data_IF_005355533233
#
_entry.id   IF_005355533233
#
_cell.length_a   1.000
_cell.length_b   1.000
_cell.length_c   1.000
_cell.angle_alpha   90.00
_cell.angle_beta   90.00
_cell.angle_gamma   90.00
#
_symmetry.space_group_name_H-M   'P 1'
#
loop_
_entity.id
_entity.type
_entity.pdbx_description
1 polymer ?
#
# COMPACT_ATOMS: atom_id res chain seq x y z
N UNK A 1 13.86 -29.52 16.14
CA UNK A 1 13.49 -27.36 16.82
C UNK A 1 14.22 -26.77 15.83
N UNK A 2 15.42 -26.37 15.42
CA UNK A 2 16.67 -25.57 15.05
C UNK A 2 15.68 -25.23 13.43
N UNK A 3 15.52 -26.70 12.66
CA UNK A 3 15.26 -26.53 11.72
C UNK A 3 13.52 -25.20 11.59
N UNK A 4 12.71 -25.77 12.48
CA UNK A 4 11.88 -25.02 12.55
C UNK A 4 11.68 -23.51 12.94
N UNK A 5 12.83 -23.42 13.84
CA UNK A 5 13.21 -21.94 14.09
C UNK A 5 13.93 -21.05 12.92
N UNK A 6 14.52 -21.41 12.21
CA UNK A 6 15.33 -21.36 11.26
C UNK A 6 14.21 -21.11 9.79
N UNK A 7 13.00 -21.58 10.01
CA UNK A 7 12.20 -21.13 8.81
C UNK A 7 11.26 -20.00 9.52
N UNK A 8 11.32 -19.74 10.55
CA UNK A 8 10.56 -18.54 10.94
C UNK A 8 10.91 -17.23 10.80
N UNK A 9 12.14 -17.93 11.51
CA UNK A 9 13.33 -16.30 11.18
C UNK A 9 13.66 -16.29 10.04
N UNK A 10 13.56 -17.27 8.79
CA UNK A 10 13.46 -16.56 7.01
C UNK A 10 12.07 -15.96 6.61
N UNK A 11 10.92 -16.96 7.42
CA UNK A 11 9.69 -15.93 7.14
C UNK A 11 9.82 -14.51 7.46
N UNK A 12 10.11 -14.30 8.68
CA UNK A 12 9.89 -13.14 9.49
C UNK A 12 10.92 -11.85 8.90
N UNK A 13 12.15 -12.44 8.22
CA UNK A 13 12.95 -11.44 7.71
C UNK A 13 12.27 -11.27 6.16
N UNK A 14 12.29 -12.27 5.14
CA UNK A 14 10.95 -11.75 4.01
C UNK A 14 9.94 -10.95 4.54
N UNK A 15 9.17 -11.25 4.97
CA UNK A 15 7.86 -10.22 5.67
C UNK A 15 8.52 -8.53 5.80
N UNK A 16 9.30 -9.07 6.71
CA UNK A 16 9.48 -7.78 6.99
C UNK A 16 10.92 -6.69 6.17
N UNK A 17 11.32 -7.80 4.85
CA UNK A 17 12.01 -7.18 3.68
C UNK A 17 11.03 -6.09 2.74
N UNK A 18 9.80 -7.16 2.57
CA UNK A 18 8.60 -6.70 2.10
C UNK A 18 8.00 -5.47 2.59
N UNK A 19 7.96 -5.61 3.57
CA UNK A 19 6.86 -4.74 4.54
C UNK A 19 8.16 -2.86 4.49
N UNK A 20 9.14 -3.38 4.76
CA UNK A 20 10.22 -1.87 4.36
C UNK A 20 10.24 -1.48 2.99
N UNK A 21 10.86 -2.38 1.93
CA UNK A 21 10.45 -2.31 0.73
C UNK A 21 8.87 -1.15 0.29
N UNK A 22 8.00 -1.24 0.61
CA UNK A 22 6.68 -0.92 0.42
C UNK A 22 6.48 0.36 1.45
N UNK A 23 7.51 0.58 2.86
CA UNK A 23 7.11 1.93 3.16
C UNK A 23 7.91 2.69 2.73
N UNK A 24 9.68 2.09 1.89
CA UNK A 24 10.34 3.41 1.69
C UNK A 24 9.54 3.65 -0.04
N UNK A 25 8.94 3.27 -0.54
CA UNK A 25 8.29 3.28 -1.85
C UNK A 25 7.02 4.61 -1.33
N UNK A 26 6.51 4.67 -0.13
CA UNK A 26 5.69 5.70 -0.06
C UNK A 26 5.69 6.85 0.63
N UNK A 27 7.12 6.46 1.76
CA UNK A 27 7.87 7.85 2.14
C UNK A 27 8.38 8.81 1.65
N UNK A 28 8.87 8.15 0.15
CA UNK A 28 9.26 8.78 -0.97
C UNK A 28 8.17 9.59 -2.08
N UNK A 29 7.20 9.70 -1.70
CA UNK A 29 5.98 9.71 -2.43
C UNK A 29 5.76 11.23 -1.26
N UNK A 30 5.28 10.43 -0.09
CA UNK A 30 4.92 11.73 0.40
C UNK A 30 5.81 12.81 0.66
N UNK A 31 6.79 12.64 0.71
CA UNK A 31 8.09 13.83 0.97
C UNK A 31 8.23 14.69 -0.44
N UNK A 32 7.62 14.48 -1.19
CA UNK A 32 7.97 14.76 -2.88
C UNK A 32 6.58 15.45 -3.42
N UNK A 33 5.88 14.73 -3.04
CA UNK A 33 4.07 14.86 -3.34
C UNK A 33 3.67 16.04 -2.68
N UNK A 34 3.52 17.11 -4.07
CA UNK A 34 2.50 18.03 -3.46
C UNK A 34 0.98 17.79 -3.81
N UNK A 35 0.06 18.65 -2.99
CA UNK A 35 -1.38 18.63 -3.00
C UNK A 35 -2.34 19.21 -3.74
N UNK A 36 -3.33 18.76 -4.23
CA UNK A 36 -4.20 19.81 -4.64
C UNK A 36 -5.65 19.14 -4.60
N UNK A 37 -6.43 20.24 -5.34
CA UNK A 37 -8.23 19.85 -5.09
C UNK A 37 -8.30 19.15 -6.80
N UNK A 38 -8.87 18.14 -6.32
CA UNK A 38 -9.39 17.68 -7.80
C UNK A 38 -10.46 17.21 -8.06
N UNK A 39 -11.51 17.12 -9.28
CA UNK A 39 -12.74 16.61 -9.06
C UNK A 39 -12.89 15.02 -9.54
N UNK A 40 -13.39 14.15 -9.05
CA UNK A 40 -13.69 13.07 -10.19
C UNK A 40 -14.53 13.03 -10.80
N UNK A 41 -13.87 12.41 -12.12
CA UNK A 41 -14.62 12.66 -13.30
C UNK A 41 -15.22 11.57 -13.97
N UNK A 42 -14.71 9.94 -12.93
CA UNK A 42 -15.42 8.73 -13.30
C UNK A 42 -14.67 7.89 -12.28
N UNK A 43 -15.41 6.99 -12.09
CA UNK A 43 -14.65 5.70 -11.00
C UNK A 43 -14.76 4.10 -12.37
N UNK A 44 -13.90 3.90 -11.79
CA UNK A 44 -13.27 2.83 -12.62
C UNK A 44 -13.59 1.48 -11.63
N UNK A 45 -14.11 0.16 -12.06
CA UNK A 45 -14.29 -0.96 -11.09
C UNK A 45 -13.27 -1.81 -12.14
N UNK A 46 -11.79 -2.35 -11.23
CA UNK A 46 -11.26 -3.33 -11.58
C UNK A 46 -11.65 -4.88 -11.11
N UNK A 47 -11.01 -5.28 -11.29
CA UNK A 47 -11.00 -7.33 -10.78
C UNK A 47 -9.64 -7.76 -10.27
N UNK A 48 -9.67 -7.79 -9.02
CA UNK A 48 -8.04 -8.32 -8.54
C UNK A 48 -8.38 -9.53 -8.11
N UNK A 49 -7.66 -10.04 -8.68
CA UNK A 49 -7.64 -11.98 -8.36
C UNK A 49 -7.14 -12.33 -9.53
N UNK A 50 -6.15 -13.27 -9.20
CA UNK A 50 -5.45 -14.29 -9.81
C UNK A 50 -6.08 -15.58 -9.76
N UNK A 51 -7.14 -16.30 -10.47
CA UNK A 51 -7.48 -17.45 -10.80
C UNK A 51 -7.99 -18.20 -9.42
N UNK A 52 -9.17 -18.51 -9.82
CA UNK A 52 -9.57 -19.75 -8.48
C UNK A 52 -9.46 -19.00 -7.37
N UNK A 53 -11.44 -18.55 -7.49
CA UNK A 53 -11.73 -18.28 -5.63
C UNK A 53 -11.58 -17.16 -4.69
N UNK A 54 -11.71 -15.87 -5.18
CA UNK A 54 -12.24 -15.22 -4.15
C UNK A 54 -11.51 -13.51 -4.93
N UNK A 55 -12.07 -13.24 -6.39
CA UNK A 55 -11.38 -11.94 -7.01
C UNK A 55 -12.45 -11.26 -6.70
N UNK A 56 -12.02 -10.17 -6.05
CA UNK A 56 -12.86 -8.16 -5.46
C UNK A 56 -12.35 -7.54 -6.33
N UNK A 57 -14.17 -7.00 -6.65
CA UNK A 57 -13.31 -5.96 -7.49
C UNK A 57 -13.17 -4.50 -6.26
N UNK A 58 -12.08 -3.79 -7.01
CA UNK A 58 -11.43 -2.56 -6.74
C UNK A 58 -11.90 -1.38 -7.44
N UNK A 59 -12.91 -0.24 -6.96
CA UNK A 59 -12.67 1.10 -7.36
C UNK A 59 -11.96 1.96 -7.56
N UNK A 60 -11.79 2.68 -8.24
CA UNK A 60 -10.66 3.35 -8.27
C UNK A 60 -11.45 4.73 -9.32
N UNK A 61 -11.17 6.17 -8.73
CA UNK A 61 -11.44 7.37 -9.09
C UNK A 61 -10.76 7.78 -10.45
N UNK A 62 -10.89 8.32 -11.26
CA UNK A 62 -10.46 9.08 -12.40
C UNK A 62 -10.25 10.43 -11.68
N UNK A 63 -9.42 11.49 -11.64
CA UNK A 63 -9.62 12.45 -10.91
C UNK A 63 -8.49 13.40 -11.82
N UNK A 64 -9.80 14.69 -11.92
CA UNK A 64 -8.96 15.60 -12.39
C UNK A 64 -8.45 16.81 -11.62
N UNK A 65 -7.76 17.53 -11.82
CA UNK A 65 -6.79 18.59 -11.22
C UNK A 65 -5.66 19.41 -11.78
N UNK A 66 -5.86 20.63 -11.41
CA UNK A 66 -4.52 21.73 -12.15
C UNK A 66 -3.63 22.09 -11.51
N UNK A 67 -2.55 21.62 -11.86
CA UNK A 67 -1.28 22.24 -11.67
C UNK A 67 -0.52 23.31 -11.19
N UNK A 68 0.46 23.42 -10.37
CA UNK A 68 0.42 25.32 -10.07
C UNK A 68 1.35 26.10 -11.84
N UNK A 69 1.90 25.32 -12.50
CA UNK A 69 1.95 26.35 -13.73
C UNK A 69 0.30 25.88 -14.72
N UNK A 70 -0.54 25.41 -14.45
CA UNK A 70 -1.52 25.42 -14.77
C UNK A 70 -2.33 24.59 -16.09
N UNK A 71 -1.11 23.31 -15.74
CA UNK A 71 -1.76 22.20 -16.57
C UNK A 71 -2.50 21.32 -15.99
N UNK A 72 -3.58 21.08 -16.70
CA UNK A 72 -4.87 20.06 -16.17
C UNK A 72 -4.43 18.65 -16.86
N UNK A 73 -4.36 18.34 -15.57
CA UNK A 73 -4.05 16.70 -15.58
C UNK A 73 -4.91 15.89 -15.01
N UNK A 74 -5.40 14.55 -15.88
CA UNK A 74 -6.37 13.77 -16.16
C UNK A 74 -5.60 12.40 -15.42
N UNK A 75 -6.52 11.65 -14.21
CA UNK A 75 -5.25 10.61 -13.56
C UNK A 75 -6.02 9.75 -13.07
N UNK A 76 -5.85 8.71 -13.58
CA UNK A 76 -6.21 7.31 -12.44
C UNK A 76 -5.60 7.49 -10.62
N UNK A 77 -6.45 7.36 -9.83
CA UNK A 77 -5.62 7.72 -8.54
C UNK A 77 -4.80 5.87 -8.03
N UNK A 78 -3.82 6.03 -7.83
CA UNK A 78 -3.30 4.99 -7.48
C UNK A 78 -3.78 4.61 -6.12
N UNK A 79 -4.25 3.43 -5.92
CA UNK A 79 -4.77 2.81 -4.89
C UNK A 79 -5.97 2.63 -5.80
N UNK A 80 -7.06 1.72 -4.82
CA UNK A 80 -8.64 1.46 -5.10
C UNK A 80 -8.64 0.75 -3.75
N UNK A 81 -10.52 1.11 -3.68
CA UNK A 81 -11.05 0.19 -2.54
C UNK A 81 -11.84 -0.45 -3.01
N UNK A 82 -12.56 -1.61 -2.22
CA UNK A 82 -12.96 -2.21 -2.14
C UNK A 82 -14.57 -2.04 -2.11
N UNK A 83 -14.76 -0.79 -1.57
CA UNK A 83 -15.94 -0.27 -1.58
C UNK A 83 -16.24 1.03 -2.62
N UNK A 84 -17.06 1.01 -3.46
CA UNK A 84 -17.20 2.19 -3.58
C UNK A 84 -18.11 3.44 -2.97
N UNK A 85 -16.89 4.20 -2.80
CA UNK A 85 -17.19 5.48 -2.05
C UNK A 85 -16.89 6.93 -3.04
N UNK A 86 -16.84 6.67 -3.77
CA UNK A 86 -17.01 7.97 -4.83
C UNK A 86 -17.61 8.30 -5.77
N UNK A 87 -18.08 9.05 -6.02
CA UNK A 87 -18.79 9.69 -7.52
C UNK A 87 -18.45 10.48 -8.09
N UNK A 88 -18.65 10.91 -9.77
CA UNK A 88 -18.03 11.72 -10.29
C UNK A 88 -19.00 12.89 -10.18
N UNK A 89 -17.83 14.20 -10.52
CA UNK A 89 -18.31 15.44 -9.61
C UNK A 89 -17.83 15.73 -8.33
N UNK A 90 -17.95 14.18 -7.49
CA UNK A 90 -17.17 14.79 -5.77
C UNK A 90 -16.22 15.62 -6.32
N UNK A 91 -15.62 16.58 -5.41
CA UNK A 91 -14.15 17.24 -5.12
C UNK A 91 -13.67 16.09 -3.59
N UNK A 92 -12.11 15.94 -4.31
CA UNK A 92 -11.23 15.57 -3.37
C UNK A 92 -9.63 15.82 -2.97
N UNK A 93 -9.37 15.86 -1.97
CA UNK A 93 -7.95 16.40 -1.92
C UNK A 93 -6.83 15.00 -2.37
N UNK A 94 -6.16 15.62 -3.66
CA UNK A 94 -5.32 14.25 -3.80
C UNK A 94 -3.56 15.00 -3.44
N UNK A 95 -3.18 13.96 -3.67
CA UNK A 95 -1.60 13.82 -3.62
C UNK A 95 -1.39 13.40 -4.83
N UNK A 96 -0.21 13.94 -5.81
CA UNK A 96 0.89 14.48 -6.38
C UNK A 96 2.04 14.11 -6.75
N UNK A 97 3.02 13.27 -8.00
CA UNK A 97 4.17 13.59 -8.04
C UNK A 97 4.31 14.76 -9.00
N UNK A 98 5.07 16.14 -8.58
CA UNK A 98 5.34 16.81 -9.65
C UNK A 98 6.31 16.43 -10.70
N UNK A 99 7.16 15.97 -10.10
CA UNK A 99 7.93 14.87 -11.37
C UNK A 99 7.24 14.17 -12.35
N UNK A 100 5.99 13.66 -11.99
CA UNK A 100 5.21 12.85 -12.93
C UNK A 100 3.78 12.98 -12.60
N UNK A 101 2.90 13.99 -12.93
CA UNK A 101 1.71 14.85 -12.08
C UNK A 101 0.55 13.40 -12.45
N UNK A 102 0.67 12.59 -13.54
CA UNK A 102 -0.26 11.56 -13.43
C UNK A 102 0.00 10.06 -12.43
N UNK A 103 0.74 10.36 -11.72
CA UNK A 103 0.97 8.95 -10.39
C UNK A 103 0.05 10.32 -9.11
N UNK A 104 -1.09 9.88 -8.92
CA UNK A 104 -1.85 10.11 -8.00
C UNK A 104 -2.36 9.32 -7.10
N UNK A 105 -2.70 10.52 -5.83
CA UNK A 105 -2.93 9.70 -4.40
C UNK A 105 -4.24 9.85 -3.67
N UNK A 106 -5.26 9.34 -3.58
CA UNK A 106 -6.36 10.01 -2.51
C UNK A 106 -5.53 9.74 -1.26
N UNK A 107 -5.58 10.59 -0.90
CA UNK A 107 -5.52 10.13 0.52
C UNK A 107 -6.00 8.92 1.70
N UNK A 108 -6.18 8.24 2.10
CA UNK A 108 -6.82 7.47 2.85
C UNK A 108 -7.32 6.39 2.05
N UNK A 109 -6.89 6.15 0.63
CA UNK A 109 -6.91 4.57 -0.48
C UNK A 109 -5.51 4.12 -0.23
N UNK A 110 -4.61 4.42 0.46
CA UNK A 110 -3.81 3.29 0.26
C UNK A 110 -3.44 2.53 1.12
N UNK A 111 -2.99 1.25 1.03
CA UNK A 111 -2.96 0.01 1.79
C UNK A 111 -1.94 0.03 3.41
N UNK A 112 -1.75 1.00 3.78
CA UNK A 112 -1.44 1.92 4.91
C UNK A 112 -1.28 0.50 5.98
N UNK A 113 -2.97 0.63 6.09
CA UNK A 113 -3.34 -0.82 7.17
C UNK A 113 -2.66 -2.29 7.48
N UNK A 114 -3.06 -2.60 5.82
CA UNK A 114 -2.12 -4.17 5.36
C UNK A 114 -0.64 -3.68 5.31
N UNK A 115 -0.08 -2.42 5.47
CA UNK A 115 1.21 -2.68 5.38
C UNK A 115 2.07 -2.61 6.60
N UNK A 116 1.19 -2.09 7.48
CA UNK A 116 1.48 -2.06 8.86
C UNK A 116 1.11 -3.85 9.53
N UNK A 117 -0.13 -4.67 9.38
CA UNK A 117 -0.14 -5.84 9.50
C UNK A 117 0.90 -6.45 9.44
N UNK A 118 1.23 -6.55 7.90
CA UNK A 118 2.48 -7.24 7.37
C UNK A 118 4.08 -6.70 7.88
N UNK A 119 3.96 -6.14 8.37
CA UNK A 119 5.07 -5.51 9.09
C UNK A 119 5.02 -6.21 10.52
N UNK A 120 3.82 -5.78 11.29
CA UNK A 120 3.30 -6.64 12.79
C UNK A 120 3.40 -8.23 12.08
N UNK A 121 3.06 -8.73 11.58
CA UNK A 121 3.35 -10.52 11.54
C UNK A 121 4.47 -10.28 11.17
N UNK A 122 5.43 -9.98 10.74
CA UNK A 122 7.35 -10.13 10.15
C UNK A 122 7.52 -9.85 11.74
N UNK A 123 7.59 -9.10 12.12
CA UNK A 123 8.09 -8.78 13.55
C UNK A 123 7.62 -10.18 14.83
N UNK A 124 6.19 -10.33 14.70
CA UNK A 124 5.79 -11.49 15.46
C UNK A 124 6.98 -12.61 15.23
N UNK A 125 7.25 -13.36 14.08
CA UNK A 125 7.34 -14.18 13.33
C UNK A 125 9.13 -14.12 13.85
N UNK A 126 9.74 -13.12 13.25
CA UNK A 126 11.09 -13.02 13.42
C UNK A 126 11.21 -13.10 15.46
N UNK A 127 10.17 -12.47 16.09
CA UNK A 127 10.53 -12.62 17.64
C UNK A 127 10.24 -13.94 18.46
N UNK A 128 9.36 -14.97 17.97
CA UNK A 128 9.11 -15.90 17.98
C UNK A 128 10.49 -16.97 17.50
N UNK A 129 10.58 -17.05 16.70
CA UNK A 129 11.89 -17.90 15.95
C UNK A 129 13.44 -17.34 17.03
N UNK A 130 13.19 -16.36 17.27
CA UNK A 130 14.14 -15.84 18.01
C UNK A 130 14.05 -16.66 19.68
N UNK A 131 13.20 -16.65 20.09
CA UNK A 131 12.87 -17.15 21.35
C UNK A 131 12.96 -18.72 20.67
N UNK A 132 12.51 -19.42 20.02
CA UNK A 132 12.87 -20.83 20.28
C UNK A 132 13.99 -21.22 19.62
N UNK A 133 14.70 -20.59 19.25
CA UNK A 133 16.59 -20.86 18.98
C UNK A 133 17.35 -20.66 20.37
N UNK A 134 16.70 -19.32 21.25
CA UNK A 134 17.33 -19.31 22.47
C UNK A 134 16.36 -20.61 23.52
N UNK A 135 15.83 -20.44 23.62
CA UNK A 135 15.10 -22.13 24.12
C UNK A 135 15.72 -23.53 23.89
N UNK A 136 15.97 -23.21 22.62
CA UNK A 136 17.00 -24.80 22.28
C UNK A 136 18.21 -24.93 22.74
N UNK A 137 19.03 -23.48 22.53
CA UNK A 137 20.41 -23.43 23.26
C UNK A 137 20.44 -23.94 24.59
N UNK A 138 19.73 -23.20 25.36
CA UNK A 138 19.05 -23.16 26.90
C UNK A 138 18.72 -24.60 27.23
N UNK A 139 18.47 -25.53 26.60
CA UNK A 139 17.80 -26.88 27.09
C UNK A 139 18.91 -28.13 26.22
N UNK A 140 19.69 -27.32 25.28
CA UNK A 140 20.97 -28.62 24.99
C UNK A 140 21.64 -28.21 25.45
#
# INVERSE_FOLDING_TARGET
>A
MVLIALVFVVIGVVFAGIGIGVARSSRRFETTAARARATVTDVRSRAVGRGGGGGGLVWIPVVRFQTPDGRTVDAEAGGGTNVKQWEPGQSLDVSYDPANPADVRVPGSGGGLIQAVFIGIGVLFALLGLLLVALSVAIG
#
